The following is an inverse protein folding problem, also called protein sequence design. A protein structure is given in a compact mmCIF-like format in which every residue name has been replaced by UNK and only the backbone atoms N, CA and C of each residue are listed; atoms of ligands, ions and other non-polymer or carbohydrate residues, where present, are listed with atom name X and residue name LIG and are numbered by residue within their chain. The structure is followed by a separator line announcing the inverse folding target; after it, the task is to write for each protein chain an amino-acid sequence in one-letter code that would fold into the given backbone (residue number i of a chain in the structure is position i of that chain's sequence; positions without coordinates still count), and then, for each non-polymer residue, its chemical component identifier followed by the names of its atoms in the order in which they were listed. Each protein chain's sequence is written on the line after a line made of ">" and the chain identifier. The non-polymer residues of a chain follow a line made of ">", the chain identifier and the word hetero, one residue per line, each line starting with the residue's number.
data_IF_540197638453
#
_entry.id   IF_540197638453
#
_cell.length_a   1.000
_cell.length_b   1.000
_cell.length_c   1.000
_cell.angle_alpha   90.00
_cell.angle_beta   90.00
_cell.angle_gamma   90.00
#
_symmetry.space_group_name_H-M   'P 1'
#
loop_
_entity.id
_entity.type
_entity.pdbx_description
1 polymer ?
#
# COMPACT_ATOMS: atom_id res chain seq x y z
N UNK A 1 -19.05 -0.42 23.31
CA UNK A 1 -18.28 -2.07 22.66
C UNK A 1 -16.88 -1.65 22.90
N UNK A 2 -15.98 -2.50 23.65
CA UNK A 2 -14.56 -1.94 22.74
C UNK A 2 -13.84 -2.25 21.47
N UNK A 3 -13.12 -1.10 20.95
CA UNK A 3 -12.90 -0.59 19.54
C UNK A 3 -12.48 -1.96 19.33
N UNK A 4 -12.11 -3.18 19.88
CA UNK A 4 -11.16 -4.66 19.17
C UNK A 4 -13.15 -5.17 18.73
N UNK A 5 -13.77 -5.80 19.46
CA UNK A 5 -15.10 -5.85 19.14
C UNK A 5 -15.66 -5.22 17.97
N UNK A 6 -15.73 -3.84 17.47
CA UNK A 6 -16.08 -3.52 16.38
C UNK A 6 -14.91 -4.12 15.20
N UNK A 7 -14.04 -3.62 15.71
CA UNK A 7 -12.76 -4.27 14.13
C UNK A 7 -13.22 -5.51 13.89
N UNK A 8 -13.18 -6.49 14.75
CA UNK A 8 -14.00 -8.04 14.66
C UNK A 8 -15.36 -8.04 13.90
N UNK A 9 -16.35 -7.41 14.11
CA UNK A 9 -16.99 -7.38 13.84
C UNK A 9 -17.17 -6.65 12.17
N UNK A 10 -16.35 -6.02 11.79
CA UNK A 10 -16.32 -5.11 10.43
C UNK A 10 -15.91 -6.42 9.94
N UNK A 11 -15.10 -7.14 10.09
CA UNK A 11 -14.16 -8.37 9.46
C UNK A 11 -14.94 -9.80 9.41
N UNK A 12 -16.05 -9.62 9.98
CA UNK A 12 -16.88 -10.84 10.33
C UNK A 12 -17.51 -11.76 9.08
N UNK A 13 -17.66 -12.59 8.89
CA UNK A 13 -18.12 -13.22 7.41
C UNK A 13 -17.26 -12.67 5.91
N UNK A 14 -16.10 -12.34 6.23
CA UNK A 14 -15.69 -11.05 4.90
C UNK A 14 -14.17 -12.25 4.74
N UNK A 15 -13.81 -12.28 3.82
CA UNK A 15 -12.17 -12.25 3.22
C UNK A 15 -11.55 -11.73 2.18
N UNK A 16 -10.54 -12.16 2.68
CA UNK A 16 -9.62 -11.28 1.44
C UNK A 16 -9.61 -10.19 0.74
N UNK A 17 -9.65 -9.86 -0.06
CA UNK A 17 -9.65 -8.19 -0.18
C UNK A 17 -10.93 -7.30 0.44
N UNK A 18 -12.57 -8.32 0.43
CA UNK A 18 -13.17 -7.57 1.07
C UNK A 18 -13.13 -7.35 2.35
N UNK A 19 -12.26 -8.24 2.91
CA UNK A 19 -12.47 -8.01 4.97
C UNK A 19 -11.11 -7.22 4.97
N UNK A 20 -9.69 -6.74 4.38
CA UNK A 20 -9.24 -5.78 4.43
C UNK A 20 -9.50 -4.49 4.21
N UNK A 21 -10.94 -4.17 2.85
CA UNK A 21 -11.48 -3.06 2.81
C UNK A 21 -12.13 -2.42 3.70
N UNK A 22 -13.29 -3.45 4.32
CA UNK A 22 -13.88 -2.67 5.88
C UNK A 22 -13.01 -2.95 6.84
N UNK A 23 -11.83 -3.41 7.21
CA UNK A 23 -11.02 -3.35 8.14
C UNK A 23 -10.33 -1.64 8.04
N UNK A 24 -10.46 -1.35 6.64
CA UNK A 24 -9.75 0.17 6.84
C UNK A 24 -10.83 1.02 6.78
N UNK A 25 -12.23 0.70 6.24
CA UNK A 25 -13.18 1.82 6.90
C UNK A 25 -13.39 1.49 8.54
N UNK A 26 -13.66 0.60 8.72
CA UNK A 26 -13.59 0.33 10.21
C UNK A 26 -12.16 1.45 10.96
N UNK A 27 -11.52 1.43 10.93
CA UNK A 27 -10.24 2.25 11.02
C UNK A 27 -10.55 3.95 11.01
N UNK A 28 -11.69 4.41 10.07
CA UNK A 28 -11.53 5.24 9.43
C UNK A 28 -12.74 6.06 11.16
N UNK A 29 -13.51 5.18 10.74
CA UNK A 29 -14.41 5.13 11.59
C UNK A 29 -14.12 5.60 13.12
N UNK A 30 -13.51 4.45 13.45
CA UNK A 30 -12.97 4.16 15.21
C UNK A 30 -11.86 5.14 15.43
N UNK A 31 -10.84 5.26 14.69
CA UNK A 31 -9.74 6.54 14.97
C UNK A 31 -9.78 7.52 14.59
N UNK A 32 -10.97 8.33 14.23
CA UNK A 32 -10.38 9.73 13.57
C UNK A 32 -9.28 10.00 13.21
N UNK A 33 -9.68 8.94 11.75
CA UNK A 33 -8.82 9.36 10.63
C UNK A 33 -9.62 9.55 9.49
N UNK A 34 -9.00 10.63 8.50
CA UNK A 34 -9.74 10.51 6.93
C UNK A 34 -9.61 9.58 5.78
N UNK A 35 -8.51 8.77 6.83
CA UNK A 35 -8.43 7.67 5.30
C UNK A 35 -7.35 6.64 5.73
N UNK A 36 -7.78 5.17 5.09
CA UNK A 36 -6.76 3.76 5.87
C UNK A 36 -5.86 2.84 4.75
N UNK A 37 -5.35 2.69 5.08
CA UNK A 37 -5.07 1.55 4.10
C UNK A 37 -4.05 0.28 4.20
N UNK A 38 -4.07 -0.88 3.93
CA UNK A 38 -3.12 -1.49 4.03
C UNK A 38 -2.22 -2.25 3.06
N UNK A 39 -0.96 -1.84 3.29
CA UNK A 39 0.02 -1.86 2.37
C UNK A 39 0.81 -3.38 2.39
N UNK A 40 1.28 -3.88 1.27
CA UNK A 40 2.00 -4.97 1.20
C UNK A 40 3.59 -4.53 1.15
N UNK A 41 4.24 -5.06 1.48
CA UNK A 41 5.52 -4.84 1.73
C UNK A 41 7.23 -6.29 1.65
N UNK A 42 7.32 -6.54 0.80
CA UNK A 42 7.92 -7.45 0.19
C UNK A 42 9.41 -7.49 -0.14
N UNK A 43 10.54 -7.57 0.20
CA UNK A 43 11.70 -7.56 0.13
C UNK A 43 12.13 -6.20 -0.20
N UNK A 44 11.69 -4.96 0.89
CA UNK A 44 11.67 -3.69 1.09
C UNK A 44 10.98 -2.63 0.79
N UNK A 45 10.55 -3.37 -0.32
CA UNK A 45 9.82 -2.70 -1.25
C UNK A 45 8.08 -2.59 -1.13
N UNK A 46 7.01 -1.79 -1.26
CA UNK A 46 5.83 -1.77 -1.55
C UNK A 46 5.72 -2.58 -2.66
N UNK A 47 4.46 -4.14 -2.32
CA UNK A 47 4.53 -4.72 -3.22
C UNK A 47 2.67 -4.24 -4.18
N UNK A 48 2.17 -3.73 -3.51
CA UNK A 48 0.34 -3.53 -3.66
C UNK A 48 0.13 -2.97 -2.47
N UNK A 49 -1.30 -2.69 -2.75
CA UNK A 49 -2.99 -2.42 -1.59
C UNK A 49 -3.11 -3.32 -1.28
N UNK A 50 -3.47 -3.95 -0.25
CA UNK A 50 -4.32 -4.84 -0.06
C UNK A 50 -5.76 -4.72 0.17
N UNK A 51 -6.14 -3.66 0.58
CA UNK A 51 -6.99 -3.27 1.25
C UNK A 51 -7.19 -1.49 1.41
N UNK A 52 -8.24 -0.59 1.33
CA UNK A 52 -8.40 0.78 1.85
C UNK A 52 -10.19 1.20 2.01
N UNK A 53 -9.62 1.89 3.04
CA UNK A 53 -10.95 3.23 3.14
C UNK A 53 -12.07 3.62 1.41
N UNK A 54 -11.21 3.36 0.10
CA UNK A 54 -11.60 4.19 -0.64
C UNK A 54 -10.78 4.60 -1.63
N UNK A 55 -10.62 5.08 -2.81
CA UNK A 55 -9.73 6.13 -3.72
C UNK A 55 -9.09 7.02 -3.02
N UNK A 56 -9.07 7.95 -2.14
CA UNK A 56 -8.08 8.91 -1.63
C UNK A 56 -7.15 7.58 -0.75
N UNK A 57 -7.26 6.66 0.06
CA UNK A 57 -6.19 5.93 0.90
C UNK A 57 -5.41 5.20 -0.63
N UNK A 58 -5.91 4.75 -1.60
CA UNK A 58 -5.24 4.17 -2.25
C UNK A 58 -4.18 4.66 -2.96
N UNK A 59 -5.06 6.13 -3.21
CA UNK A 59 -3.72 6.87 -3.76
C UNK A 59 -2.40 7.19 -3.06
N UNK A 60 -2.85 7.66 -1.77
CA UNK A 60 -1.77 7.77 -0.79
C UNK A 60 -0.85 6.86 -0.45
N UNK A 61 -0.82 5.09 -0.59
CA UNK A 61 -0.22 4.22 -0.39
C UNK A 61 0.55 3.83 -1.73
N UNK A 62 0.13 4.45 -2.79
CA UNK A 62 0.42 4.17 -3.71
C UNK A 62 1.78 4.81 -4.47
N UNK A 63 1.62 6.20 -3.93
CA UNK A 63 2.69 7.19 -3.90
C UNK A 63 4.17 6.74 -3.08
N UNK A 64 3.80 5.79 -2.04
CA UNK A 64 4.60 5.14 -1.55
C UNK A 64 5.19 4.48 -2.24
N UNK A 65 4.78 3.49 -3.07
CA UNK A 65 5.29 2.56 -4.13
C UNK A 65 6.03 3.61 -5.22
N UNK A 66 5.38 4.69 -5.84
CA UNK A 66 6.09 5.19 -7.06
C UNK A 66 7.37 5.65 -6.39
N UNK A 67 7.26 6.38 -5.31
CA UNK A 67 8.41 7.13 -4.66
C UNK A 67 9.68 6.21 -4.00
N UNK A 68 8.86 4.82 -4.00
CA UNK A 68 9.87 4.21 -3.13
C UNK A 68 10.28 4.48 -1.58
N UNK A 69 9.81 5.43 -1.15
CA UNK A 69 9.74 6.07 0.33
C UNK A 69 8.44 6.39 1.35
N UNK A 70 8.86 5.98 2.59
CA UNK A 70 7.34 6.57 2.94
C UNK A 70 7.29 5.46 4.60
N UNK A 71 6.24 5.91 5.22
CA UNK A 71 6.06 5.37 6.63
C UNK A 71 6.07 3.80 6.39
N UNK A 72 5.14 3.16 5.82
CA UNK A 72 4.83 1.75 5.88
C UNK A 72 6.14 1.13 5.74
N UNK A 73 7.18 1.39 4.77
CA UNK A 73 8.33 0.83 4.50
C UNK A 73 9.53 1.42 5.79
N UNK A 74 9.25 2.09 6.10
CA UNK A 74 9.98 2.01 7.57
C UNK A 74 9.48 1.68 8.49
N UNK A 75 8.38 1.42 8.81
CA UNK A 75 7.33 0.61 9.61
C UNK A 75 7.71 -1.09 10.02
N UNK A 76 8.24 -1.51 8.27
CA UNK A 76 7.82 -2.61 8.24
C UNK A 76 9.20 -2.81 8.47
N UNK A 77 10.68 -2.36 7.92
CA UNK A 77 12.17 -2.59 8.10
C UNK A 77 12.24 -2.43 9.54
N UNK A 78 11.95 -1.18 10.34
CA UNK A 78 12.07 -1.51 11.87
C UNK A 78 11.29 -1.70 12.61
N UNK A 79 10.57 -2.78 11.87
CA UNK A 79 9.07 -3.80 12.80
C UNK A 79 8.73 -2.92 14.01
N UNK A 80 8.59 -1.72 13.43
CA UNK A 80 7.92 -0.92 14.75
C UNK A 80 6.70 0.20 13.88
N UNK A 81 5.97 0.78 14.96
CA UNK A 81 5.15 1.62 14.20
C UNK A 81 5.97 2.69 14.35
N UNK A 82 5.39 3.83 12.92
CA UNK A 82 5.53 4.91 12.61
C UNK A 82 5.21 5.79 12.32
N UNK A 83 5.11 7.05 13.30
CA UNK A 83 4.24 8.04 13.71
C UNK A 83 4.79 9.56 13.26
N UNK A 84 3.72 9.70 12.45
CA UNK A 84 3.83 10.95 12.00
C UNK A 84 2.94 12.18 12.28
N UNK A 85 2.80 12.81 13.02
CA UNK A 85 1.98 14.12 13.64
C UNK A 85 1.94 14.73 12.46
N UNK A 86 2.80 15.11 11.87
CA UNK A 86 2.96 16.68 10.98
C UNK A 86 4.02 16.34 9.87
N UNK A 87 3.34 16.12 8.53
CA UNK A 87 4.63 15.84 7.23
C UNK A 87 4.73 17.65 7.20
N UNK A 88 4.29 18.17 7.73
CA UNK A 88 5.15 20.11 7.33
C UNK A 88 5.88 20.22 8.56
N UNK A 89 6.57 19.47 9.70
CA UNK A 89 7.27 19.74 10.50
C UNK A 89 8.80 19.87 9.55
N UNK A 90 9.69 20.85 10.25
CA UNK A 90 10.87 21.10 9.55
C UNK A 90 11.86 20.00 10.14
N UNK A 91 11.49 19.41 10.95
CA UNK A 91 12.59 18.19 11.70
C UNK A 91 12.17 16.79 11.11
N UNK A 92 11.07 16.67 10.29
CA UNK A 92 10.46 15.85 9.82
C UNK A 92 10.84 15.54 7.90
N UNK A 93 12.11 15.26 8.08
CA UNK A 93 12.77 15.06 6.44
C UNK A 93 13.08 14.00 5.78
N UNK A 94 12.43 12.58 6.50
CA UNK A 94 13.11 11.13 6.11
C UNK A 94 12.82 10.63 4.99
N UNK A 95 11.33 11.58 4.02
CA UNK A 95 10.95 11.40 3.05
C UNK A 95 10.96 12.63 1.96
N UNK A 96 12.14 12.98 1.11
CA UNK A 96 12.19 14.50 0.77
C UNK A 96 11.04 14.45 -0.38
N UNK A 97 10.67 13.45 -0.69
CA UNK A 97 9.75 12.94 -2.43
C UNK A 97 8.20 13.03 -1.54
N UNK A 98 7.93 11.62 -1.11
CA UNK A 98 6.83 11.71 -0.45
C UNK A 98 6.40 12.72 0.56
N UNK A 99 7.01 13.39 1.12
CA UNK A 99 6.22 14.27 2.10
C UNK A 99 5.68 15.58 1.64
N UNK A 100 6.69 16.25 0.55
CA UNK A 100 5.94 17.30 0.04
C UNK A 100 4.50 16.70 -1.17
N UNK A 101 4.69 15.59 -1.64
CA UNK A 101 3.63 15.10 -2.53
C UNK A 101 2.16 14.54 -1.60
N UNK A 102 2.09 13.82 -0.18
CA UNK A 102 0.94 14.04 0.31
C UNK A 102 0.78 15.15 1.32
N UNK A 103 1.40 16.32 1.41
CA UNK A 103 0.97 17.70 1.96
C UNK A 103 0.78 18.51 0.73
N UNK A 104 0.54 18.05 -0.38
CA UNK A 104 0.12 18.83 -2.00
C UNK A 104 -1.31 18.11 -2.33
N UNK A 105 -1.51 17.18 -1.21
CA UNK A 105 -2.91 16.06 -1.09
C UNK A 105 -3.33 16.04 0.04
N UNK A 106 -2.86 17.34 0.72
CA UNK A 106 -3.37 18.06 1.69
C UNK A 106 -3.60 16.90 2.84
N UNK A 107 -2.46 16.13 3.06
CA UNK A 107 -2.56 15.26 4.15
C UNK A 107 -1.43 15.30 5.25
N UNK A 108 -1.48 15.33 6.44
CA UNK A 108 -1.01 16.01 7.03
C UNK A 108 -0.09 14.96 8.40
N UNK A 109 -0.58 14.07 8.52
CA UNK A 109 -0.45 13.09 9.57
C UNK A 109 -0.72 11.91 9.01
N UNK A 110 0.87 10.78 9.10
CA UNK A 110 1.11 9.23 8.86
C UNK A 110 0.76 8.34 10.03
N UNK A 111 0.46 7.47 10.43
CA UNK A 111 0.76 6.23 11.44
C UNK A 111 0.52 5.33 10.66
N UNK A 112 1.54 4.49 10.90
CA UNK A 112 1.92 3.37 10.10
C UNK A 112 2.34 2.45 11.11
N UNK A 113 1.63 1.00 10.76
CA UNK A 113 1.46 0.04 11.79
C UNK A 113 1.89 -1.37 11.19
N UNK A 114 3.22 -1.83 11.24
CA UNK A 114 3.25 -3.12 10.96
C UNK A 114 2.57 -4.13 11.25
N UNK A 115 2.45 -4.66 10.08
CA UNK A 115 1.08 -6.19 10.11
C UNK A 115 2.63 -7.49 9.90
N UNK A 116 2.08 -7.99 10.91
CA UNK A 116 3.08 -9.82 11.27
C UNK A 116 2.21 -10.55 10.63
N UNK A 117 2.79 -11.12 9.78
CA UNK A 117 2.15 -12.44 9.74
C UNK A 117 2.92 -14.01 9.42
N UNK A 118 2.39 -14.90 10.03
CA UNK A 118 3.75 -15.98 10.48
C UNK A 118 4.90 -15.79 10.44
N UNK A 119 5.53 -15.18 11.43
CA UNK A 119 6.78 -14.63 11.99
C UNK A 119 7.61 -13.18 11.29
N UNK A 120 6.92 -12.75 10.05
CA UNK A 120 7.43 -11.54 9.15
C UNK A 120 6.48 -10.49 8.62
N UNK A 121 7.29 -9.22 8.93
CA UNK A 121 6.84 -8.31 8.63
C UNK A 121 6.77 -8.52 6.86
N UNK A 122 5.00 -8.38 6.64
CA UNK A 122 4.84 -8.06 5.12
C UNK A 122 4.11 -7.23 4.60
N UNK A 123 3.94 -6.19 5.60
CA UNK A 123 3.03 -4.68 5.40
C UNK A 123 2.39 -4.04 6.53
N UNK A 124 1.81 -3.19 5.98
CA UNK A 124 1.46 -2.47 7.05
C UNK A 124 0.08 -1.53 7.14
N UNK A 125 -0.31 -1.22 8.33
CA UNK A 125 -2.04 -0.68 8.07
C UNK A 125 -1.34 0.75 8.36
N UNK A 126 -1.74 1.30 7.33
CA UNK A 126 -1.04 3.09 6.98
C UNK A 126 -2.47 3.91 7.39
N UNK A 127 -2.55 4.47 8.44
CA UNK A 127 -3.72 5.56 8.81
C UNK A 127 -3.31 7.28 8.16
N UNK A 128 -4.31 7.96 7.63
CA UNK A 128 -3.90 8.98 7.35
C UNK A 128 -5.05 10.08 7.60
N UNK A 129 -4.55 11.90 7.87
CA UNK A 129 -5.08 12.70 8.45
C UNK A 129 -4.80 13.98 8.16
N UNK A 130 -5.82 14.69 7.60
CA UNK A 130 -5.59 15.95 7.06
C UNK A 130 -5.27 17.05 8.20
N UNK A 131 -5.21 17.01 9.47
CA UNK A 131 -5.44 17.93 10.65
C UNK A 131 -3.98 17.28 11.21
N UNK A 132 -3.13 17.72 11.20
CA UNK A 132 -1.60 17.83 12.57
C UNK A 132 -2.46 17.42 13.60
N UNK A 133 -2.34 16.21 14.36
CA UNK A 133 -3.10 16.00 15.53
C UNK A 133 -2.58 14.34 15.60
N UNK A 134 -2.00 14.38 16.94
CA UNK A 134 -1.60 12.50 17.66
C UNK A 134 -2.65 11.83 17.66
N UNK A 135 -2.39 10.40 17.27
CA UNK A 135 -3.05 9.55 17.26
C UNK A 135 -3.06 9.52 19.25
N UNK A 136 -4.81 9.36 20.06
CA UNK A 136 -5.08 9.31 21.68
C UNK A 136 -4.63 7.82 21.72
N UNK A 137 -4.14 7.64 22.99
CA UNK A 137 -3.45 6.25 23.51
C UNK A 137 -4.28 5.19 23.17
N UNK A 138 -5.93 5.39 23.07
CA UNK A 138 -6.60 4.47 23.00
C UNK A 138 -7.18 3.72 21.38
N UNK A 139 -6.80 5.00 20.89
CA UNK A 139 -6.83 4.82 19.09
C UNK A 139 -5.40 4.38 18.49
N UNK A 140 -4.37 4.27 19.48
CA UNK A 140 -3.02 3.89 19.06
C UNK A 140 -3.20 2.35 19.50
N UNK A 141 -3.97 2.17 20.77
CA UNK A 141 -4.09 0.54 21.08
C UNK A 141 -4.98 -0.06 20.07
N UNK A 142 -6.05 0.53 19.62
CA UNK A 142 -6.72 0.51 18.47
C UNK A 142 -6.24 0.08 17.38
N UNK A 143 -5.21 0.70 16.71
CA UNK A 143 -4.53 0.45 15.51
C UNK A 143 -3.96 -0.74 15.92
N UNK A 144 -2.83 -0.84 16.49
CA UNK A 144 -2.09 -1.83 16.49
C UNK A 144 -3.09 -3.38 16.71
N UNK A 145 -4.37 -3.33 17.25
CA UNK A 145 -4.90 -4.61 17.41
C UNK A 145 -5.71 -4.56 15.68
N UNK A 146 -5.98 -3.45 15.08
CA UNK A 146 -6.48 -3.68 13.39
C UNK A 146 -5.41 -3.87 12.58
N UNK A 147 -3.88 -3.65 13.39
CA UNK A 147 -2.81 -4.28 12.23
C UNK A 147 -2.91 -5.70 12.57
N UNK A 148 -3.21 -6.04 13.48
CA UNK A 148 -2.91 -7.69 14.20
C UNK A 148 -4.09 -8.32 12.78
N UNK A 149 -5.05 -7.93 13.39
CA UNK A 149 -6.57 -8.12 12.41
C UNK A 149 -6.37 -7.83 11.03
N UNK A 150 -5.34 -7.34 10.09
CA UNK A 150 -4.82 -7.19 8.57
C UNK A 150 -4.41 -8.41 8.31
N UNK A 151 -3.68 -9.51 9.56
CA UNK A 151 -3.03 -10.95 8.87
C UNK A 151 -4.14 -11.27 8.42
N UNK A 152 -5.38 -11.57 9.06
CA UNK A 152 -6.49 -12.67 8.04
C UNK A 152 -6.84 -12.55 7.17
N UNK A 153 -6.89 -11.61 6.25
CA UNK A 153 -6.94 -11.20 5.01
C UNK A 153 -5.94 -11.50 4.38
N UNK A 154 -4.67 -11.54 4.78
CA UNK A 154 -3.65 -12.03 4.00
C UNK A 154 -3.16 -13.20 4.24
N UNK A 155 -3.64 -14.37 5.34
CA UNK A 155 -3.42 -15.92 5.66
C UNK A 155 -4.66 -16.28 4.35
N UNK A 156 -5.50 -15.72 4.53
CA UNK A 156 -6.91 -15.99 3.41
C UNK A 156 -6.19 -15.77 1.66
N UNK A 157 -5.73 -14.72 1.68
CA UNK A 157 -4.88 -14.81 0.19
C UNK A 157 -4.33 -15.52 -0.28
N UNK A 158 -3.18 -15.93 0.77
CA UNK A 158 -2.04 -16.60 1.04
C UNK A 158 -2.47 -18.67 0.45
N UNK A 159 -3.82 -18.47 1.23
CA UNK A 159 -4.33 -19.83 1.02
C UNK A 159 -4.97 -20.17 -0.50
N UNK A 160 -5.88 -18.76 -0.41
CA UNK A 160 -6.71 -19.44 -2.25
C UNK A 160 -5.95 -19.36 -3.20
N UNK A 161 -4.57 -18.50 -3.34
CA UNK A 161 -3.65 -18.55 -4.18
C UNK A 161 -2.61 -19.21 -4.44
N UNK A 162 -2.17 -20.55 -3.51
CA UNK A 162 -1.44 -21.70 -3.47
C UNK A 162 -2.49 -22.97 -4.06
N UNK A 163 -3.80 -22.54 -4.04
CA UNK A 163 -4.76 -23.52 -3.84
C UNK A 163 -5.57 -23.23 -5.72
N UNK A 164 -5.53 -21.90 -6.19
CA UNK A 164 -6.83 -21.95 -6.84
C UNK A 164 -5.28 -21.38 -8.49
N UNK A 165 -4.05 -20.87 -8.42
CA UNK A 165 -2.53 -20.87 -8.56
C UNK A 165 -2.61 -22.16 -9.34
N UNK A 166 -2.87 -23.39 -8.86
CA UNK A 166 -2.53 -24.32 -9.21
C UNK A 166 -3.80 -24.98 -10.37
N UNK A 167 -4.71 -24.43 -9.95
CA UNK A 167 -6.20 -24.94 -10.56
C UNK A 167 -6.16 -24.51 -11.85
N UNK A 168 -6.51 -23.01 -11.66
CA UNK A 168 -7.26 -22.18 -12.70
C UNK A 168 -6.94 -20.93 -12.67
N UNK A 169 -5.62 -20.11 -13.76
CA UNK A 169 -5.49 -19.28 -14.18
C UNK A 169 -6.26 -18.02 -14.57
N UNK A 170 -7.65 -18.00 -14.50
CA UNK A 170 -8.73 -17.08 -15.06
C UNK A 170 -9.85 -17.13 -13.92
N UNK A 171 -9.39 -17.77 -12.49
CA UNK A 171 -10.24 -17.59 -11.09
C UNK A 171 -10.20 -16.02 -10.91
N UNK A 172 -10.96 -15.63 -9.87
CA UNK A 172 -10.99 -14.39 -9.37
C UNK A 172 -10.13 -14.33 -8.36
N UNK A 173 -9.59 -14.98 -7.86
CA UNK A 173 -8.56 -15.56 -6.96
C UNK A 173 -6.86 -15.05 -7.24
N UNK A 174 -6.87 -15.35 -9.06
CA UNK A 174 -5.65 -15.02 -9.33
C UNK A 174 -5.94 -13.57 -10.00
N UNK A 175 -6.86 -12.96 -10.40
CA UNK A 175 -7.24 -11.64 -10.83
C UNK A 175 -6.85 -10.94 -9.35
N UNK A 176 -6.94 -10.87 -8.40
CA UNK A 176 -7.03 -10.54 -6.74
C UNK A 176 -5.17 -10.70 -6.99
N UNK A 177 -4.98 -11.72 -6.93
CA UNK A 177 -3.61 -12.03 -6.63
C UNK A 177 -2.78 -10.94 -7.87
N UNK A 178 -3.09 -10.94 -9.13
CA UNK A 178 -2.54 -10.29 -9.81
C UNK A 178 -2.50 -9.04 -9.52
N UNK A 179 -3.51 -8.20 -9.03
CA UNK A 179 -4.23 -6.88 -8.74
C UNK A 179 -3.09 -6.47 -7.60
N UNK A 180 -2.94 -7.12 -6.50
CA UNK A 180 -1.92 -6.87 -5.81
C UNK A 180 -0.58 -7.09 -5.72
N UNK A 181 -0.23 -7.92 -6.58
CA UNK A 181 1.36 -7.94 -6.92
C UNK A 181 2.15 -7.30 -8.11
N UNK A 182 1.48 -6.06 -8.76
CA UNK A 182 1.16 -5.41 -9.85
C UNK A 182 1.86 -6.03 -10.70
N UNK A 183 1.68 -7.24 -11.26
CA UNK A 183 2.00 -8.16 -12.22
C UNK A 183 2.03 -7.11 -13.60
N UNK A 184 1.20 -6.39 -13.78
CA UNK A 184 1.22 -5.38 -15.06
C UNK A 184 2.79 -4.68 -15.09
N UNK A 185 3.45 -4.21 -13.31
CA UNK A 185 4.53 -3.17 -13.44
C UNK A 185 5.16 -4.12 -13.37
N UNK A 186 5.65 -5.22 -13.11
CA UNK A 186 6.70 -6.22 -13.72
C UNK A 186 6.90 -6.45 -14.78
N UNK A 187 5.56 -6.94 -15.58
CA UNK A 187 5.71 -7.10 -17.52
C UNK A 187 6.25 -6.26 -17.92
N UNK A 188 5.78 -4.88 -17.40
CA UNK A 188 5.77 -3.63 -17.88
C UNK A 188 7.56 -3.55 -17.96
N UNK A 189 8.16 -3.70 -16.74
CA UNK A 189 9.45 -3.29 -16.03
C UNK A 189 9.88 -4.10 -17.26
N UNK A 190 9.99 -5.66 -17.50
CA UNK A 190 10.60 -6.79 -18.22
C UNK A 190 10.75 -6.02 -19.55
N UNK A 191 9.73 -5.57 -20.38
CA UNK A 191 9.79 -5.27 -21.70
C UNK A 191 10.41 -4.27 -21.37
N UNK A 192 10.37 -2.92 -20.88
CA UNK A 192 10.92 -2.04 -20.98
C UNK A 192 13.06 -2.27 -20.49
N UNK A 193 13.12 -3.09 -20.10
CA UNK A 193 14.47 -3.99 -20.02
C UNK A 193 14.88 -4.76 -21.54
N UNK A 194 13.87 -4.96 -22.24
CA UNK A 194 14.22 -5.61 -23.32
C UNK A 194 14.19 -4.61 -24.44
N UNK A 195 13.53 -3.67 -24.47
CA UNK A 195 13.44 -2.55 -25.20
C UNK A 195 14.18 -1.70 -25.17
N UNK A 196 15.33 -1.21 -23.92
CA UNK A 196 15.79 -0.32 -23.58
C UNK A 196 17.39 -0.95 -23.90
N UNK A 197 17.37 -2.14 -23.05
CA UNK A 197 18.59 -2.49 -22.95
C UNK A 197 19.29 -2.27 -21.48
N UNK A 198 18.44 -2.38 -20.52
CA UNK A 198 18.36 -1.69 -18.70
C UNK A 198 18.37 -2.23 -18.25
N UNK A 199 19.18 -2.05 -16.77
CA UNK A 199 18.88 -3.07 -15.79
C UNK A 199 17.45 -2.82 -15.37
N UNK A 200 16.80 -3.74 -14.70
CA UNK A 200 15.24 -4.21 -14.12
C UNK A 200 14.75 -2.95 -13.63
N UNK A 201 16.17 -2.74 -12.45
CA UNK A 201 15.86 -1.76 -11.49
C UNK A 201 15.75 -0.51 -11.87
N UNK A 202 16.32 -0.02 -12.98
CA UNK A 202 16.53 1.21 -13.79
C UNK A 202 14.93 1.67 -14.39
N UNK A 203 14.55 0.22 -15.20
CA UNK A 203 13.52 0.15 -16.02
C UNK A 203 12.49 0.27 -15.02
N UNK A 204 12.58 -0.10 -13.95
CA UNK A 204 11.25 0.23 -12.81
C UNK A 204 11.42 1.92 -12.60
N UNK A 205 12.23 2.18 -12.23
CA UNK A 205 13.02 3.82 -11.68
C UNK A 205 12.25 4.54 -12.69
N UNK A 206 12.27 3.90 -14.22
CA UNK A 206 11.52 5.12 -15.36
C UNK A 206 10.65 4.56 -15.09
N UNK A 207 9.26 3.79 -15.01
CA UNK A 207 7.91 3.69 -15.15
C UNK A 207 7.05 4.16 -13.98
N UNK A 208 7.87 4.32 -12.66
CA UNK A 208 7.80 5.17 -11.90
C UNK A 208 8.02 6.47 -11.49
N UNK A 209 8.89 6.94 -12.50
CA UNK A 209 9.18 8.37 -12.79
C UNK A 209 7.67 8.92 -13.52
N UNK A 210 7.96 7.86 -14.64
CA UNK A 210 6.53 8.73 -15.96
C UNK A 210 5.20 8.68 -15.27
N UNK A 211 4.86 7.20 -13.99
CA UNK A 211 3.78 7.52 -12.90
C UNK A 211 3.61 9.00 -12.33
N UNK A 212 4.68 9.16 -12.24
CA UNK A 212 4.82 10.44 -10.91
C UNK A 212 4.30 11.43 -11.63
N UNK A 213 5.28 11.83 -12.83
CA UNK A 213 5.51 13.10 -13.96
C UNK A 213 3.82 12.98 -14.17
N UNK A 214 3.44 12.21 -14.80
CA UNK A 214 1.98 12.17 -15.40
C UNK A 214 0.90 12.56 -14.53
N UNK A 215 0.83 11.80 -13.17
CA UNK A 215 -0.01 11.80 -12.29
C UNK A 215 -0.89 10.49 -12.27
N UNK A 216 -0.57 9.63 -12.82
CA UNK A 216 -1.17 8.01 -12.71
C UNK A 216 -0.79 7.24 -11.86
N UNK A 217 -1.34 6.42 -12.05
CA UNK A 217 -0.66 5.14 -11.13
C UNK A 217 0.49 4.34 -12.18
N UNK A 218 1.09 3.54 -11.52
CA UNK A 218 2.54 2.53 -12.07
C UNK A 218 1.56 1.71 -13.01
N UNK A 219 0.53 1.06 -12.44
CA UNK A 219 -0.15 0.16 -13.02
C UNK A 219 -1.10 0.14 -14.16
N UNK A 220 -1.26 1.63 -14.16
CA UNK A 220 -2.05 2.40 -15.77
C UNK A 220 -1.30 3.02 -16.57
N UNK A 221 0.31 2.93 -15.73
CA UNK A 221 1.18 3.25 -16.85
C UNK A 221 1.47 1.86 -17.38
N UNK A 222 1.97 0.74 -16.67
CA UNK A 222 2.26 -0.92 -17.18
C UNK A 222 1.67 -1.20 -18.46
N UNK A 223 0.04 -1.30 -17.81
CA UNK A 223 -0.67 -1.50 -19.00
C UNK A 223 -0.24 -1.15 -20.33
N UNK A 224 -0.33 0.27 -20.02
CA UNK A 224 -0.34 1.42 -21.54
C UNK A 224 0.94 0.67 -22.31
N UNK A 225 2.09 0.67 -21.28
CA UNK A 225 3.23 -0.25 -21.83
C UNK A 225 3.13 -1.36 -22.57
N UNK A 226 2.57 -2.09 -21.91
CA UNK A 226 2.10 -3.74 -22.44
C UNK A 226 1.21 -3.58 -23.75
N UNK A 227 0.37 -2.87 -23.56
CA UNK A 227 -0.18 -2.39 -24.92
C UNK A 227 0.51 -2.03 -25.75
N UNK A 228 1.17 -1.76 -25.84
CA UNK A 228 2.47 -0.40 -26.79
C UNK A 228 1.31 1.14 -27.05
N UNK A 229 0.87 1.60 -26.53
CA UNK A 229 0.28 2.75 -26.11
C UNK A 229 1.13 3.54 -26.05
N UNK A 230 2.32 3.27 -25.08
CA UNK A 230 3.21 3.94 -24.33
C UNK A 230 4.46 3.53 -24.48
N UNK A 231 5.87 4.04 -24.82
CA UNK A 231 6.72 4.10 -25.08
C UNK A 231 7.68 5.10 -23.85
N UNK A 232 8.33 4.43 -23.24
CA UNK A 232 9.08 5.31 -22.76
C UNK A 232 10.91 5.15 -23.69
N UNK A 233 10.90 6.25 -23.74
CA UNK A 233 12.38 6.92 -23.98
C UNK A 233 13.87 6.63 -23.57
N UNK A 234 15.13 6.55 -24.19
CA UNK A 234 15.99 7.01 -22.84
C UNK A 234 16.20 8.09 -23.01
N UNK A 235 15.25 9.06 -23.04
CA UNK A 235 15.50 10.78 -22.63
C UNK A 235 14.41 11.05 -21.58
N UNK A 236 13.33 10.33 -20.94
CA UNK A 236 12.00 9.86 -20.41
C UNK A 236 12.46 10.15 -18.63
#
# INVERSE_FOLDING_TARGET
>A
MAIHDELLAAVDGKRGVDAADRLCEACVTLFDVDAAAISLVFDGANSGTLGSSGEPARQYDELQFILGEGPCLDSVSSRAPVLVVDLADLDEARWPVYGPAMLDLKVRGVYAMPVLVAGEYIGALDLFRAQPRRLEDHHFAGAIAAAELASLPLLDLLDTDMQAAFGDPNSDAWADLHTLSRAEVSQATGMLVAQLGIEPAEALVRLRAHAYATGRSATDVARDILDRRLRLGEED
#
